data_IF_667795212552
#
_entry.id   IF_667795212552
#
_cell.length_a   1.000
_cell.length_b   1.000
_cell.length_c   1.000
_cell.angle_alpha   90.00
_cell.angle_beta   90.00
_cell.angle_gamma   90.00
#
_symmetry.space_group_name_H-M   'P 1'
#
loop_
_entity.id
_entity.type
_entity.pdbx_description
1 polymer ?
#
# COMPACT_ATOMS: atom_id res chain seq x y z
N UNK A 1 -10.33 -11.08 -11.13
CA UNK A 1 -9.11 -10.97 -11.52
C UNK A 1 -8.55 -9.90 -10.46
N UNK A 2 -7.13 -10.30 -9.82
CA UNK A 2 -6.38 -8.83 -8.96
C UNK A 2 -5.30 -8.08 -9.87
N UNK A 3 -5.82 -7.11 -9.94
CA UNK A 3 -4.48 -6.20 -10.80
C UNK A 3 -3.62 -5.30 -9.83
N UNK A 4 -2.28 -5.37 -9.60
CA UNK A 4 -1.80 -4.19 -8.76
C UNK A 4 -0.69 -3.59 -9.13
N UNK A 5 -0.67 -2.22 -9.03
CA UNK A 5 0.06 -1.41 -9.27
C UNK A 5 0.84 -0.45 -8.00
N UNK A 6 2.00 0.06 -8.31
CA UNK A 6 2.91 1.13 -7.25
C UNK A 6 2.13 2.94 -7.24
N UNK A 7 2.90 2.93 -6.21
CA UNK A 7 1.98 4.74 -6.20
C UNK A 7 1.84 5.56 -7.12
N UNK A 8 1.08 6.32 -6.91
CA UNK A 8 0.30 6.93 -8.05
C UNK A 8 0.39 8.53 -7.35
N UNK A 9 0.53 9.03 -5.82
CA UNK A 9 0.89 10.19 -6.29
C UNK A 9 -0.12 11.08 -6.18
N UNK A 10 -1.51 10.90 -6.36
CA UNK A 10 -2.33 11.56 -6.90
C UNK A 10 -2.90 11.68 -8.39
N UNK A 11 -2.17 11.23 -9.07
CA UNK A 11 -2.12 11.29 -10.47
C UNK A 11 -3.16 9.87 -10.88
N UNK A 12 -4.68 9.89 -10.71
CA UNK A 12 -5.61 8.77 -10.43
C UNK A 12 -6.11 8.53 -12.34
N UNK A 13 -5.21 9.45 -13.62
CA UNK A 13 -5.58 9.27 -14.45
C UNK A 13 -4.69 7.93 -15.33
N UNK A 14 -3.72 7.49 -15.01
CA UNK A 14 -3.11 6.45 -14.97
C UNK A 14 -3.67 5.57 -14.64
N UNK A 15 -4.51 5.56 -13.25
CA UNK A 15 -5.54 4.11 -13.37
C UNK A 15 -6.79 4.32 -13.74
N UNK A 16 -7.37 5.22 -13.70
CA UNK A 16 -8.32 5.38 -15.25
C UNK A 16 -8.46 5.00 -16.59
N UNK A 17 -6.78 4.95 -17.08
CA UNK A 17 -6.71 4.59 -18.22
C UNK A 17 -6.43 3.35 -18.34
N UNK A 18 -5.57 2.62 -17.21
CA UNK A 18 -5.65 1.23 -17.18
C UNK A 18 -6.77 0.25 -17.40
N UNK A 19 -7.61 0.88 -16.18
CA UNK A 19 -8.71 0.34 -16.19
C UNK A 19 -10.25 0.59 -17.05
N UNK A 20 -9.87 1.60 -18.19
CA UNK A 20 -10.96 1.66 -19.62
C UNK A 20 -9.59 0.55 -20.60
N UNK A 21 -8.46 0.38 -20.36
CA UNK A 21 -7.60 -0.28 -21.56
C UNK A 21 -8.08 -2.09 -21.75
N UNK A 22 -8.70 -2.66 -19.89
CA UNK A 22 -8.50 -3.53 -19.73
C UNK A 22 -10.28 -4.22 -19.83
N UNK A 23 -10.76 -3.24 -19.79
CA UNK A 23 -12.11 -3.06 -19.37
C UNK A 23 -12.52 -3.42 -18.24
N UNK A 24 -11.91 -3.06 -17.03
CA UNK A 24 -12.31 -3.69 -15.72
C UNK A 24 -13.84 -3.35 -15.60
N UNK A 25 -13.96 -4.57 -14.58
CA UNK A 25 -14.92 -5.55 -14.02
C UNK A 25 -15.54 -4.94 -12.69
N UNK A 26 -16.35 -5.38 -12.12
CA UNK A 26 -16.89 -4.80 -10.87
C UNK A 26 -16.75 -6.46 -9.86
N UNK A 27 -15.78 -7.32 -11.03
CA UNK A 27 -15.82 -8.24 -9.83
C UNK A 27 -14.09 -8.32 -10.20
N UNK A 28 -13.26 -7.72 -10.20
CA UNK A 28 -12.09 -6.92 -10.34
C UNK A 28 -11.66 -6.63 -9.35
N UNK A 29 -10.62 -6.75 -8.46
CA UNK A 29 -9.91 -5.82 -7.43
C UNK A 29 -8.72 -5.03 -8.11
N UNK A 30 -8.52 -3.82 -8.00
CA UNK A 30 -7.14 -3.13 -8.38
C UNK A 30 -6.89 -2.53 -7.34
N UNK A 31 -5.67 -2.71 -6.85
CA UNK A 31 -4.60 -2.42 -5.50
C UNK A 31 -3.91 -1.76 -5.69
N UNK A 32 -3.88 -0.66 -4.86
CA UNK A 32 -2.44 0.20 -5.42
C UNK A 32 -1.69 0.42 -4.05
N UNK A 33 -0.77 0.44 -4.03
CA UNK A 33 0.68 -0.46 -3.69
C UNK A 33 1.19 0.93 -2.18
N UNK A 34 0.00 1.97 -1.86
CA UNK A 34 0.16 3.13 -0.87
C UNK A 34 0.65 4.37 -1.70
N UNK A 35 0.93 5.08 -1.29
CA UNK A 35 1.17 6.64 -1.57
C UNK A 35 0.06 7.02 -2.80
N UNK A 36 -0.75 6.81 -2.53
CA UNK A 36 -2.38 7.25 -3.62
C UNK A 36 -2.51 8.71 -3.74
N UNK A 37 -2.17 9.40 -2.78
CA UNK A 37 -2.36 10.76 -2.64
C UNK A 37 -3.85 11.00 -2.74
N UNK A 38 -4.60 10.09 -1.81
CA UNK A 38 -5.98 10.63 -1.93
C UNK A 38 -6.52 11.24 -0.24
N UNK A 39 -5.45 11.05 0.60
CA UNK A 39 -5.36 11.88 2.05
C UNK A 39 -4.08 12.57 2.33
N UNK A 40 -3.71 13.37 1.13
CA UNK A 40 -2.52 14.06 1.71
C UNK A 40 -2.75 15.30 1.82
N UNK A 41 -3.60 15.91 1.20
CA UNK A 41 -3.99 17.65 1.40
C UNK A 41 -5.14 17.61 2.68
N UNK A 42 -5.78 16.86 2.73
CA UNK A 42 -7.06 16.75 3.49
C UNK A 42 -8.23 17.75 2.77
N UNK A 43 -8.14 18.40 1.83
CA UNK A 43 -8.99 19.08 1.25
C UNK A 43 -9.66 18.71 0.06
N UNK A 44 -9.97 19.60 -1.30
CA UNK A 44 -10.90 19.24 -2.33
C UNK A 44 -9.88 18.27 -3.36
N UNK A 45 -8.39 18.68 -3.38
CA UNK A 45 -7.82 18.02 -4.54
C UNK A 45 -7.65 16.71 -3.99
N UNK A 46 -7.51 16.24 -2.97
CA UNK A 46 -7.74 14.63 -1.97
C UNK A 46 -9.26 14.03 -2.90
N UNK A 47 -10.27 14.84 -2.75
CA UNK A 47 -11.33 14.35 -3.06
C UNK A 47 -11.88 14.63 -4.29
N UNK A 48 -11.12 15.32 -5.43
CA UNK A 48 -11.14 15.11 -7.10
C UNK A 48 -10.59 14.03 -6.98
N UNK A 49 -8.92 13.43 -6.52
CA UNK A 49 -8.73 12.09 -6.59
C UNK A 49 -9.54 10.98 -6.11
N UNK A 50 -10.10 10.93 -5.16
CA UNK A 50 -11.23 9.99 -4.71
C UNK A 50 -12.30 9.98 -5.67
N UNK A 51 -12.74 10.72 -6.08
CA UNK A 51 -14.18 10.94 -7.18
C UNK A 51 -13.56 10.26 -8.43
N UNK A 52 -12.46 10.18 -9.10
CA UNK A 52 -12.12 9.63 -9.95
C UNK A 52 -11.67 8.35 -9.80
N UNK A 53 -11.26 7.56 -8.75
CA UNK A 53 -10.89 6.39 -8.36
C UNK A 53 -12.17 5.86 -8.12
N UNK A 54 -12.82 6.31 -7.41
CA UNK A 54 -14.21 5.57 -7.62
C UNK A 54 -15.04 5.01 -8.58
N UNK A 55 -14.92 6.12 -9.54
CA UNK A 55 -15.87 6.31 -10.27
C UNK A 55 -15.54 4.99 -11.52
N UNK A 56 -14.59 4.21 -10.69
CA UNK A 56 -13.92 3.02 -11.68
C UNK A 56 -15.25 1.88 -11.06
N UNK A 57 -15.36 0.75 -12.21
CA UNK A 57 -16.60 -0.22 -11.60
C UNK A 57 -15.98 -1.62 -11.12
N UNK A 58 -14.69 -1.17 -10.67
CA UNK A 58 -14.11 -2.31 -9.81
C UNK A 58 -13.82 -1.90 -8.33
N UNK A 59 -13.87 -2.54 -7.02
CA UNK A 59 -12.80 -2.31 -6.05
C UNK A 59 -11.47 -1.58 -6.12
N UNK A 60 -11.61 -0.26 -5.42
CA UNK A 60 -9.73 -0.12 -5.73
C UNK A 60 -9.78 -0.21 -4.13
N UNK A 61 -8.75 -0.95 -3.88
CA UNK A 61 -7.96 -0.94 -2.45
C UNK A 61 -6.89 -0.62 -2.46
N UNK A 62 -6.62 -0.35 -1.79
CA UNK A 62 -5.20 0.91 -1.12
C UNK A 62 -4.81 0.17 0.21
N UNK A 63 -3.01 0.69 0.25
CA UNK A 63 -2.70 0.07 1.40
C UNK A 63 -2.12 1.74 1.94
N UNK A 64 -1.80 1.79 2.95
CA UNK A 64 -1.22 2.94 3.11
C UNK A 64 0.49 3.53 2.99
N UNK A 65 0.48 4.32 2.64
CA UNK A 65 1.99 4.63 2.22
C UNK A 65 2.31 5.69 3.33
N UNK A 66 3.66 5.88 2.69
CA UNK A 66 3.95 7.00 3.52
C UNK A 66 3.89 9.11 3.40
N UNK A 67 3.22 9.24 2.05
CA UNK A 67 3.09 10.82 1.64
C UNK A 67 1.52 10.31 2.02
N UNK A 68 0.68 10.09 2.92
CA UNK A 68 -0.68 10.42 3.24
C UNK A 68 -1.24 9.92 4.57
N UNK A 69 -1.66 10.74 5.59
CA UNK A 69 -2.57 10.87 6.49
C UNK A 69 -3.34 9.40 6.73
N UNK A 70 -3.44 8.95 7.46
CA UNK A 70 -4.12 7.14 8.15
C UNK A 70 -5.36 7.84 7.89
N UNK A 71 -6.16 6.68 7.34
CA UNK A 71 -7.69 6.91 7.24
C UNK A 71 -8.08 7.28 8.61
N UNK A 72 -8.11 6.62 9.60
CA UNK A 72 -8.23 6.36 11.35
C UNK A 72 -8.17 8.02 11.50
N UNK A 73 -7.17 8.75 11.41
CA UNK A 73 -7.41 10.05 11.54
C UNK A 73 -8.05 10.94 10.76
N UNK A 74 -8.73 10.82 10.32
CA UNK A 74 -9.75 11.46 9.15
C UNK A 74 -11.33 11.28 9.58
N UNK A 75 -12.01 12.12 10.11
CA UNK A 75 -13.44 12.01 10.43
C UNK A 75 -14.21 11.18 9.21
N UNK A 76 -14.28 11.83 8.14
CA UNK A 76 -15.16 11.03 7.25
C UNK A 76 -15.03 9.35 7.21
N UNK A 77 -14.03 9.08 7.73
CA UNK A 77 -13.56 7.37 7.44
C UNK A 77 -14.37 6.89 8.45
N UNK A 78 -14.63 5.72 8.22
CA UNK A 78 -15.25 4.37 9.09
C UNK A 78 -15.27 3.07 8.55
N UNK A 79 -14.39 2.21 9.89
CA UNK A 79 -13.80 0.69 9.52
C UNK A 79 -15.01 -0.15 9.44
N UNK A 80 -15.11 -1.12 8.47
CA UNK A 80 -15.89 -1.73 8.12
C UNK A 80 -15.26 -3.44 7.73
N UNK A 81 -16.04 -4.38 7.66
CA UNK A 81 -15.34 -5.82 7.18
C UNK A 81 -15.41 -6.11 6.21
N UNK A 82 -14.74 -6.02 5.27
CA UNK A 82 -14.27 -6.68 3.46
C UNK A 82 -13.61 -7.55 3.48
N UNK A 83 -13.71 -9.15 2.82
CA UNK A 83 -12.82 -10.07 2.42
C UNK A 83 -12.29 -10.84 4.10
N UNK A 84 -12.68 -10.66 4.80
CA UNK A 84 -12.52 -11.27 6.08
C UNK A 84 -11.47 -10.60 7.13
N UNK A 85 -10.99 -9.25 6.18
CA UNK A 85 -9.73 -8.34 6.99
C UNK A 85 -11.03 -6.82 7.34
N UNK A 86 -10.53 -5.99 7.94
CA UNK A 86 -10.86 -4.30 8.15
C UNK A 86 -10.48 -3.53 7.03
N UNK A 87 -11.45 -2.82 6.93
CA UNK A 87 -11.02 -1.85 5.98
C UNK A 87 -11.83 -0.53 6.60
N UNK A 88 -11.00 0.84 6.12
CA UNK A 88 -11.73 1.96 6.15
C UNK A 88 -12.20 2.31 4.49
N UNK A 89 -13.39 3.04 4.96
CA UNK A 89 -14.12 3.41 3.75
C UNK A 89 -14.86 4.97 4.37
N UNK A 90 -14.93 5.23 3.29
CA UNK A 90 -15.91 6.79 3.04
C UNK A 90 -17.24 6.53 2.22
N UNK A 91 -18.28 7.01 2.68
CA UNK A 91 -19.61 6.80 2.79
C UNK A 91 -19.52 7.49 1.28
N UNK A 92 -19.05 8.75 0.65
CA UNK A 92 -19.11 8.98 -0.72
C UNK A 92 -18.29 8.50 -1.68
N UNK A 93 -16.93 7.44 -1.23
CA UNK A 93 -16.41 6.88 -2.11
C UNK A 93 -16.42 5.52 -2.02
N UNK A 94 -18.06 4.54 -2.03
CA UNK A 94 -17.99 2.99 -1.53
C UNK A 94 -17.02 2.16 -2.36
N UNK A 95 -16.36 2.22 -3.55
CA UNK A 95 -15.44 1.49 -4.12
C UNK A 95 -14.54 2.02 -3.74
N UNK A 96 -13.87 2.80 -3.31
CA UNK A 96 -12.63 2.98 -2.70
C UNK A 96 -12.09 2.93 -1.43
N UNK A 97 -11.45 1.58 -1.11
CA UNK A 97 -11.56 0.73 0.35
C UNK A 97 -10.10 1.19 0.43
N UNK A 98 -9.65 1.67 2.20
CA UNK A 98 -7.80 1.86 2.55
C UNK A 98 -7.74 0.30 3.29
N UNK A 99 -7.39 -0.34 3.26
CA UNK A 99 -6.37 -1.44 4.37
C UNK A 99 -6.66 -1.32 5.48
N UNK A 100 -6.46 -2.11 6.68
CA UNK A 100 -6.02 -1.53 8.03
C UNK A 100 -5.05 -2.58 8.31
N UNK A 101 -3.25 -1.44 8.27
CA UNK A 101 -2.78 -2.65 8.38
C UNK A 101 -2.72 -3.66 9.29
N UNK A 102 -1.93 -4.81 9.02
CA UNK A 102 -1.64 -6.34 9.91
C UNK A 102 -3.19 -7.28 9.42
N UNK A 103 -4.23 -6.47 8.50
CA UNK A 103 -5.27 -7.66 8.32
C UNK A 103 -4.44 -8.67 7.14
N UNK A 104 -5.16 -9.58 7.32
CA UNK A 104 -5.75 -10.41 5.85
C UNK A 104 -6.88 -10.27 5.39
N UNK A 105 -6.81 -10.71 4.06
CA UNK A 105 -7.86 -10.31 3.08
C UNK A 105 -7.74 -11.47 1.91
N UNK A 106 -8.77 -12.06 1.93
CA UNK A 106 -9.02 -13.53 1.45
C UNK A 106 -9.84 -12.62 -0.17
N UNK A 107 -9.00 -13.21 -0.98
CA UNK A 107 -8.98 -12.15 -2.79
C UNK A 107 -8.57 -13.21 -3.42
N UNK A 108 -9.90 -13.44 -4.26
CA UNK A 108 -9.59 -14.89 -5.30
C UNK A 108 -9.46 -16.21 -4.86
N UNK A 109 -9.69 -16.37 -3.40
CA UNK A 109 -9.15 -17.65 -2.95
C UNK A 109 -7.71 -17.46 -2.26
N UNK A 110 -7.02 -16.88 -2.27
CA UNK A 110 -5.67 -16.65 -1.56
C UNK A 110 -5.86 -15.32 -0.47
N UNK A 111 -4.70 -15.48 0.37
CA UNK A 111 -4.87 -14.85 1.77
C UNK A 111 -3.41 -13.87 1.29
N UNK A 112 -4.14 -12.60 1.66
CA UNK A 112 -3.30 -11.16 1.23
C UNK A 112 -3.20 -10.49 2.60
N UNK A 113 -1.98 -10.80 3.07
CA UNK A 113 -1.19 -9.93 4.36
C UNK A 113 -1.10 -8.07 3.73
N UNK A 114 -1.64 -7.29 4.46
CA UNK A 114 -1.30 -6.11 3.96
C UNK A 114 -0.45 -5.87 5.22
N UNK A 115 0.76 -4.56 4.72
CA UNK A 115 1.54 -3.78 5.71
C UNK A 115 1.91 -2.40 5.14
N UNK A 116 1.28 -1.54 5.67
CA UNK A 116 1.47 0.06 5.12
C UNK A 116 2.86 0.65 6.05
N UNK A 117 2.83 1.80 4.92
CA UNK A 117 3.97 3.18 6.21
C UNK A 117 5.24 2.64 5.30
N UNK A 118 6.39 3.77 5.41
CA UNK A 118 7.57 3.53 5.11
C UNK A 118 8.27 4.95 5.94
N UNK A 119 9.40 5.20 6.10
CA UNK A 119 10.26 6.24 6.66
C UNK A 119 10.33 6.99 5.14
N UNK A 120 9.67 8.48 4.97
CA UNK A 120 10.57 9.89 4.26
C UNK A 120 11.41 10.02 4.60
N UNK A 121 12.47 9.78 3.65
CA UNK A 121 13.69 10.83 3.55
C UNK A 121 13.88 12.21 3.81
N UNK A 122 12.73 12.53 3.20
CA UNK A 122 12.22 14.58 3.11
C UNK A 122 11.18 14.87 4.78
N UNK A 123 10.84 13.87 5.35
CA UNK A 123 10.34 14.23 6.07
C UNK A 123 10.72 15.51 7.03
N UNK A 124 11.89 16.02 7.69
CA UNK A 124 12.63 17.02 7.64
C UNK A 124 12.31 18.55 6.97
N UNK A 125 12.55 18.29 5.51
CA UNK A 125 11.95 19.24 4.72
C UNK A 125 10.44 19.13 4.73
N UNK A 126 9.68 18.44 4.81
CA UNK A 126 8.07 18.62 4.55
C UNK A 126 7.78 19.56 6.07
N UNK A 127 7.89 18.51 7.60
CA UNK A 127 8.16 19.39 8.40
C UNK A 127 7.93 21.17 8.83
N UNK A 128 9.69 20.91 8.15
CA UNK A 128 9.77 22.59 8.12
C UNK A 128 9.10 23.55 7.14
N UNK A 129 8.18 23.07 6.18
CA UNK A 129 7.56 23.82 4.90
C UNK A 129 6.18 23.50 5.49
N UNK A 130 5.80 23.23 6.63
CA UNK A 130 4.12 22.46 6.83
C UNK A 130 3.87 21.77 5.55
N UNK A 131 4.27 21.49 5.08
CA UNK A 131 3.63 19.87 3.91
C UNK A 131 3.14 18.71 4.78
N UNK A 132 2.13 18.57 3.84
CA UNK A 132 1.88 16.75 4.68
C UNK A 132 2.99 16.04 5.25
N UNK A 133 2.95 15.75 6.13
CA UNK A 133 4.00 14.63 7.30
C UNK A 133 3.10 14.43 8.24
N UNK A 134 3.20 13.19 8.52
CA UNK A 134 2.77 12.33 9.82
C UNK A 134 3.44 11.69 10.76
N UNK A 135 3.78 11.77 12.09
CA UNK A 135 4.37 11.10 12.91
C UNK A 135 4.40 9.37 12.72
N UNK A 136 3.11 8.60 12.65
CA UNK A 136 2.80 7.32 12.46
C UNK A 136 2.39 7.02 10.65
N UNK A 137 4.07 7.21 9.68
CA UNK A 137 3.98 7.39 8.50
C UNK A 137 4.52 5.53 8.31
N UNK A 138 4.86 5.18 10.08
CA UNK A 138 5.66 3.62 9.79
C UNK A 138 4.75 3.22 10.65
N UNK A 139 4.86 1.31 10.27
CA UNK A 139 3.71 0.52 11.13
C UNK A 139 4.52 1.00 12.80
N UNK A 140 3.15 1.18 13.65
CA UNK A 140 3.58 1.30 14.96
C UNK A 140 4.05 -0.29 15.94
N UNK A 141 4.65 0.16 16.92
CA UNK A 141 4.78 -1.47 17.45
C UNK A 141 3.59 -2.37 17.73
N UNK A 142 2.43 -1.61 18.44
CA UNK A 142 0.88 -2.77 18.27
C UNK A 142 1.08 -2.97 16.69
N UNK A 143 0.92 -2.43 15.90
CA UNK A 143 0.68 -3.19 14.16
C UNK A 143 1.96 -4.30 14.02
N UNK A 144 3.41 -3.79 14.13
CA UNK A 144 3.99 -5.14 14.26
C UNK A 144 3.59 -6.31 15.40
N UNK A 145 3.30 -6.04 16.15
CA UNK A 145 3.04 -7.21 17.49
C UNK A 145 1.79 -8.00 16.85
N UNK A 146 0.71 -6.99 15.99
CA UNK A 146 -0.48 -7.87 15.11
C UNK A 146 -0.21 -8.24 13.97
N UNK A 147 0.54 -8.04 13.38
CA UNK A 147 1.34 -8.86 12.06
C UNK A 147 1.81 -9.95 12.36
N UNK A 148 2.71 -10.29 13.44
CA UNK A 148 3.61 -11.09 14.08
C UNK A 148 2.58 -12.62 14.61
N UNK A 149 1.19 -11.60 15.35
CA UNK A 149 0.38 -12.95 15.74
C UNK A 149 -0.03 -13.34 14.34
N UNK A 150 -0.60 -12.55 13.10
CA UNK A 150 -1.21 -12.90 12.17
C UNK A 150 -0.45 -13.77 11.92
N UNK A 151 0.80 -13.67 11.20
CA UNK A 151 1.45 -14.61 10.62
C UNK A 151 2.13 -16.52 11.39
N UNK A 152 1.42 -16.09 12.61
CA UNK A 152 1.84 -17.29 13.25
C UNK A 152 0.49 -18.22 13.74
N UNK A 153 -0.33 -17.38 13.00
CA UNK A 153 -1.80 -18.40 13.01
C UNK A 153 -2.58 -18.60 11.90
N UNK A 154 -2.13 -17.71 10.88
CA UNK A 154 -2.53 -17.60 9.57
C UNK A 154 -1.79 -18.51 8.24
N UNK A 155 -2.06 -19.11 7.15
CA UNK A 155 -1.12 -19.25 6.14
C UNK A 155 -1.86 -17.54 5.36
N UNK A 156 -0.37 -17.29 4.98
CA UNK A 156 -0.30 -16.02 3.87
C UNK A 156 0.17 -17.00 2.63
N UNK A 157 -0.35 -16.23 1.71
CA UNK A 157 -0.01 -16.86 -0.01
C UNK A 157 0.55 -15.53 -0.05
N UNK A 158 -0.11 -14.11 -0.24
CA UNK A 158 0.42 -12.58 -0.77
C UNK A 158 0.87 -11.95 -0.02
N UNK A 159 2.06 -11.09 0.28
CA UNK A 159 2.20 -10.45 0.98
C UNK A 159 2.41 -8.94 0.37
N UNK A 160 1.36 -7.94 0.74
CA UNK A 160 0.75 -6.53 0.17
C UNK A 160 2.01 -5.47 1.29
N UNK A 161 2.87 -5.11 0.84
CA UNK A 161 3.25 -4.00 1.78
C UNK A 161 3.99 -2.34 1.08
N UNK A 162 4.08 -1.52 1.62
CA UNK A 162 4.32 0.24 0.81
C UNK A 162 5.60 -0.15 0.76
N UNK A 163 6.75 -0.47 1.49
CA UNK A 163 8.23 -0.83 1.66
C UNK A 163 8.57 -2.49 1.16
N UNK A 164 9.82 -2.62 1.44
CA UNK A 164 10.54 -4.09 1.26
C UNK A 164 11.22 -4.34 2.10
N UNK A 165 10.94 -5.31 2.53
CA UNK A 165 12.67 -5.66 3.79
C UNK A 165 13.72 -5.68 3.49
N UNK A 166 14.76 -5.39 4.48
CA UNK A 166 15.84 -4.70 4.15
C UNK A 166 16.92 -5.15 3.13
N UNK A 167 17.18 -6.42 3.02
CA UNK A 167 17.80 -7.66 2.54
C UNK A 167 17.15 -7.18 1.01
N UNK A 168 16.35 -7.03 0.63
CA UNK A 168 15.89 -6.65 -0.88
C UNK A 168 16.13 -4.97 -1.36
N UNK A 169 16.38 -3.86 -0.82
CA UNK A 169 16.25 -2.57 -0.90
C UNK A 169 17.11 -2.41 -2.40
N UNK A 170 16.87 -1.75 -2.59
CA UNK A 170 17.28 -1.79 -4.13
C UNK A 170 18.15 -0.51 -4.60
N UNK A 171 19.72 -0.28 -3.91
CA UNK A 171 20.23 0.19 -3.63
C UNK A 171 20.58 1.24 -5.24
N UNK A 172 20.39 0.36 -6.52
CA UNK A 172 20.33 1.27 -7.55
C UNK A 172 19.92 2.87 -7.83
N UNK A 173 18.76 2.60 -6.80
CA UNK A 173 17.60 4.04 -7.01
C UNK A 173 17.77 4.68 -5.59
N UNK A 174 18.85 4.78 -4.94
CA UNK A 174 19.20 5.56 -3.99
C UNK A 174 19.32 6.84 -4.14
N UNK A 175 18.50 7.82 -3.79
CA UNK A 175 19.12 9.28 -4.15
C UNK A 175 20.43 9.47 -3.45
N UNK A 176 21.54 9.82 -4.56
CA UNK A 176 23.13 10.28 -4.22
C UNK A 176 23.12 11.26 -3.41
N UNK A 177 22.37 12.31 -2.38
CA UNK A 177 22.15 13.17 -1.49
C UNK A 177 21.89 12.86 -0.89
N UNK A 178 21.12 11.69 -0.45
CA UNK A 178 20.82 11.46 0.71
C UNK A 178 21.52 10.43 2.08
N UNK A 179 22.50 10.92 2.97
CA UNK A 179 23.15 10.18 3.99
C UNK A 179 22.14 9.00 4.34
N UNK A 180 22.49 7.73 4.04
CA UNK A 180 21.52 6.57 4.41
C UNK A 180 21.99 5.93 5.39
N UNK A 181 22.95 6.91 6.54
CA UNK A 181 23.38 6.17 7.88
C UNK A 181 22.56 7.22 8.79
N UNK A 182 21.71 8.02 8.07
CA UNK A 182 20.65 9.04 8.80
C UNK A 182 19.19 8.72 8.42
N UNK A 183 18.80 7.81 7.30
CA UNK A 183 17.60 7.05 7.31
C UNK A 183 16.99 6.13 8.37
N UNK A 184 15.83 6.20 8.55
CA UNK A 184 15.37 5.27 9.89
C UNK A 184 14.69 4.09 8.93
N UNK A 185 15.19 2.92 9.07
CA UNK A 185 14.97 1.61 8.31
C UNK A 185 14.82 0.30 9.27
N UNK A 186 14.13 1.21 10.46
CA UNK A 186 13.37 -0.04 11.45
C UNK A 186 12.47 -1.00 11.15
N UNK A 187 11.38 -0.14 9.70
CA UNK A 187 10.14 -0.72 8.86
C UNK A 187 11.20 -2.18 8.38
N UNK A 188 12.29 -1.47 7.44
CA UNK A 188 12.93 -2.38 6.73
C UNK A 188 13.02 -3.86 7.16
N UNK A 189 13.70 -3.70 8.29
CA UNK A 189 14.78 -4.67 9.12
C UNK A 189 13.60 -5.38 10.16
N UNK A 190 12.71 -4.85 10.93
CA UNK A 190 11.59 -5.61 10.69
C UNK A 190 10.86 -6.66 9.88
N UNK A 191 10.85 -5.79 8.51
CA UNK A 191 10.38 -6.42 7.45
C UNK A 191 11.01 -7.52 6.93
N UNK A 192 12.31 -7.92 7.22
CA UNK A 192 12.83 -8.95 6.99
C UNK A 192 13.00 -10.11 8.03
N UNK A 193 12.79 -9.64 9.21
CA UNK A 193 12.32 -11.10 10.33
C UNK A 193 10.34 -11.39 9.68
N UNK A 194 9.88 -10.51 9.63
CA UNK A 194 8.58 -10.83 8.77
C UNK A 194 8.91 -11.90 7.90
N UNK A 195 9.71 -11.53 6.54
CA UNK A 195 10.05 -12.52 5.66
C UNK A 195 10.45 -13.80 5.94
N UNK A 196 11.43 -13.70 6.54
CA UNK A 196 12.34 -14.70 6.97
C UNK A 196 10.92 -15.80 8.07
N UNK A 197 10.29 -15.47 8.41
CA UNK A 197 9.18 -16.40 8.90
C UNK A 197 8.12 -16.81 8.40
N UNK A 198 8.16 -16.54 7.22
CA UNK A 198 7.14 -16.63 6.15
C UNK A 198 7.09 -17.71 5.04
N UNK A 199 6.44 -18.62 4.77
CA UNK A 199 6.04 -19.49 3.66
C UNK A 199 5.08 -18.86 2.78
N UNK A 200 5.31 -17.80 1.75
CA UNK A 200 4.90 -16.82 0.91
C UNK A 200 4.74 -17.17 -1.08
N UNK A 201 3.90 -17.19 -1.76
CA UNK A 201 4.21 -17.21 -3.07
C UNK A 201 4.52 -15.72 -3.61
N UNK A 202 3.92 -14.54 -3.36
CA UNK A 202 4.78 -13.54 -4.19
C UNK A 202 4.24 -12.46 -3.06
N UNK A 203 5.42 -11.20 -2.94
CA UNK A 203 5.57 -9.93 -1.72
C UNK A 203 5.80 -8.63 -3.10
N UNK A 204 4.88 -8.09 -3.13
CA UNK A 204 4.52 -6.65 -3.80
C UNK A 204 4.40 -5.69 -2.85
N UNK A 205 5.19 -4.40 -3.41
CA UNK A 205 6.04 -3.11 -2.43
C UNK A 205 6.15 -2.47 -3.58
N UNK A 206 5.41 -0.84 -3.19
CA UNK A 206 5.96 0.10 -3.72
C UNK A 206 7.11 0.81 -3.21
N UNK A 207 6.70 2.06 -3.62
CA UNK A 207 7.56 3.33 -2.30
C UNK A 207 9.29 3.42 -2.70
N UNK A 208 9.57 2.73 -4.03
CA UNK A 208 10.94 2.64 -4.39
C UNK A 208 10.64 3.42 -6.03
N UNK A 209 9.81 3.76 -6.22
CA UNK A 209 9.53 4.00 -7.50
C UNK A 209 10.58 3.31 -8.93
N UNK A 210 10.39 2.05 -8.41
CA UNK A 210 10.58 1.31 -9.52
C UNK A 210 9.99 0.02 -9.89
N UNK A 211 10.22 0.01 -10.80
CA UNK A 211 9.58 -1.99 -11.63
C UNK A 211 10.49 -2.71 -11.52
N UNK A 212 10.80 -3.82 -10.81
CA UNK A 212 11.89 -4.35 -10.63
C UNK A 212 11.11 -5.66 -9.45
N UNK A 213 11.82 -7.21 -10.60
CA UNK A 213 11.69 -8.36 -9.77
C UNK A 213 12.83 -8.95 -9.10
N UNK A 214 12.74 -9.36 -7.90
CA UNK A 214 13.71 -10.06 -7.40
C UNK A 214 13.17 -11.69 -6.50
N UNK A 215 13.50 -12.78 -7.23
CA UNK A 215 12.57 -13.87 -6.90
C UNK A 215 10.81 -14.14 -6.72
N UNK A 216 10.53 -13.64 -5.32
CA UNK A 216 9.05 -13.89 -4.92
C UNK A 216 8.64 -12.05 -5.06
N UNK A 217 10.15 -11.33 -4.71
CA UNK A 217 9.24 -9.70 -4.58
C UNK A 217 9.26 -8.98 -5.78
N UNK A 218 8.09 -8.36 -5.81
CA UNK A 218 7.77 -7.61 -6.96
C UNK A 218 8.26 -6.02 -6.50
N UNK A 219 8.69 -4.94 -7.07
CA UNK A 219 8.68 -4.03 -7.08
C UNK A 219 7.61 -2.82 -8.30
N UNK A 220 6.78 -2.74 -7.52
CA UNK A 220 6.08 -1.64 -8.90
C UNK A 220 5.94 -0.39 -8.61
N UNK A 221 6.06 0.39 -9.29
CA UNK A 221 5.66 2.03 -9.54
C UNK A 221 4.78 2.17 -10.64
N UNK A 222 4.95 2.12 -12.08
CA UNK A 222 4.39 2.29 -13.24
C UNK A 222 3.82 1.18 -13.87
N UNK A 223 4.57 0.05 -13.17
CA UNK A 223 4.08 -1.41 -13.93
C UNK A 223 2.69 -1.79 -13.22
N UNK A 224 1.99 -2.81 -14.16
CA UNK A 224 0.90 -3.85 -13.61
C UNK A 224 1.54 -4.90 -13.72
N UNK A 225 0.70 -5.45 -12.23
CA UNK A 225 1.06 -7.24 -12.65
C UNK A 225 -0.78 -7.90 -12.17
N UNK A 226 -0.80 -8.50 -12.76
CA UNK A 226 -2.36 -9.55 -12.67
C UNK A 226 -1.95 -10.76 -11.68
N UNK A 227 -2.80 -11.04 -10.54
CA UNK A 227 -2.88 -11.87 -9.77
C UNK A 227 -4.05 -12.69 -10.67
N UNK A 228 -3.61 -14.08 -10.99
CA UNK A 228 -4.87 -15.07 -11.28
C UNK A 228 -5.73 -15.72 -10.50
N UNK A 229 -6.80 -16.40 -10.50
CA UNK A 229 -7.76 -16.99 -9.40
C UNK A 229 -6.86 -18.54 -9.29
N UNK A 230 -6.70 -18.96 -8.13
CA UNK A 230 -6.34 -20.30 -8.08
C UNK A 230 -7.53 -21.14 -8.21
N UNK A 231 -7.07 -21.98 -9.14
CA UNK A 231 -8.56 -23.28 -9.97
C UNK A 231 -8.38 -24.43 -8.80
#
# INVERSE_FOLDING_TARGET
MVYITGDIHGAPHRIVNFAKDIRISRNDTLIILGDVGANYYLNEVDSECKHLLNSLKCTVFCIHGNHECRPEHIPSYRLIEWNGGKVWIEDAFPNLLFAKDGEIFRIEGQNYLVIGGAYSIDASWRIRRHAGWWADEQPSVSVKAFVEHQIAENKIDIVLSHTCPRKYEPMEVFLPNVNQAGVDKSTEDWLDTVENSLSYKAWYCGHWHTDKRIDRMHFLFTSWETVEKEV
#
